data_IF_856266731657
#
_entry.id   IF_856266731657
#
_cell.length_a   1.000
_cell.length_b   1.000
_cell.length_c   1.000
_cell.angle_alpha   90.00
_cell.angle_beta   90.00
_cell.angle_gamma   90.00
#
_symmetry.space_group_name_H-M   'P 1'
#
loop_
_entity.id
_entity.type
_entity.pdbx_description
1 polymer ?
#
# COMPACT_ATOMS: atom_id res chain seq x y z
N UNK A 1 8.53 9.25 10.22
CA UNK A 1 9.92 9.78 10.22
C UNK A 1 9.80 9.85 8.86
N UNK A 2 11.04 10.29 8.66
CA UNK A 2 11.65 10.52 7.28
C UNK A 2 12.03 9.05 6.50
N UNK A 3 12.28 8.32 7.08
CA UNK A 3 12.68 6.92 6.67
C UNK A 3 10.99 6.00 6.30
N UNK A 4 10.32 7.04 6.86
CA UNK A 4 8.64 6.28 6.73
C UNK A 4 8.55 6.47 5.06
N UNK A 5 9.13 7.35 4.60
CA UNK A 5 8.09 7.82 3.48
C UNK A 5 6.83 7.72 3.41
N UNK A 6 6.03 7.85 3.69
CA UNK A 6 4.58 7.96 3.94
C UNK A 6 4.62 9.27 3.07
N UNK A 7 3.83 9.30 2.09
CA UNK A 7 3.66 10.72 1.22
C UNK A 7 3.55 9.74 -0.58
N UNK A 8 3.47 10.82 -1.38
CA UNK A 8 2.45 11.08 -2.53
C UNK A 8 1.16 10.22 -2.50
N UNK A 9 0.40 11.27 -3.69
CA UNK A 9 -0.83 11.10 -3.67
C UNK A 9 -2.07 10.18 -3.32
N UNK A 10 -2.85 10.28 -2.89
CA UNK A 10 -3.93 9.05 -2.01
C UNK A 10 -4.67 9.12 -1.02
N UNK A 11 -3.83 9.53 0.04
CA UNK A 11 -4.36 10.06 1.54
C UNK A 11 -4.93 8.47 2.05
N UNK A 12 -5.28 7.62 1.45
CA UNK A 12 -6.16 6.20 2.10
C UNK A 12 -5.43 5.85 3.02
N UNK A 13 -4.94 5.58 4.10
CA UNK A 13 -4.57 4.44 4.80
C UNK A 13 -5.47 3.11 5.28
N UNK A 14 -5.27 1.69 4.93
CA UNK A 14 -5.66 0.71 5.12
C UNK A 14 -4.73 0.13 6.05
N UNK A 15 -5.54 -0.56 7.37
CA UNK A 15 -4.93 -1.35 8.17
C UNK A 15 -5.34 -2.68 8.01
N UNK A 16 -4.85 -4.10 8.31
CA UNK A 16 -5.40 -5.42 8.25
C UNK A 16 -5.46 -5.45 9.87
N UNK A 17 -6.54 -5.65 10.31
CA UNK A 17 -6.72 -5.67 11.80
C UNK A 17 -6.13 -7.26 11.75
N UNK A 18 -6.02 -8.41 11.62
CA UNK A 18 -5.73 -9.65 12.02
C UNK A 18 -3.98 -9.60 12.25
N UNK A 19 -3.05 -8.98 11.72
CA UNK A 19 -1.89 -8.77 11.68
C UNK A 19 -1.42 -7.42 11.82
N UNK A 20 -2.02 -6.37 11.87
CA UNK A 20 -1.42 -4.60 12.55
C UNK A 20 -0.80 -3.96 11.07
N UNK A 21 -0.70 -4.80 9.70
CA UNK A 21 -0.24 -4.22 8.58
C UNK A 21 -0.84 -3.20 7.96
N UNK A 22 -0.11 -1.99 7.87
CA UNK A 22 -0.66 -0.65 7.83
C UNK A 22 0.10 -0.53 6.14
N UNK A 23 -1.01 -0.30 5.47
CA UNK A 23 -0.87 0.20 3.94
C UNK A 23 -1.51 1.35 3.41
N UNK A 24 -0.55 1.78 2.83
CA UNK A 24 -0.88 3.28 1.98
C UNK A 24 0.14 3.76 1.17
N UNK A 25 -0.17 4.72 0.57
CA UNK A 25 0.97 5.55 -0.50
C UNK A 25 2.30 5.82 0.17
N UNK A 26 3.31 5.57 -0.53
CA UNK A 26 4.47 5.90 -0.33
C UNK A 26 5.24 6.72 -1.33
N UNK A 27 6.45 7.42 -1.25
CA UNK A 27 7.47 7.93 -2.43
C UNK A 27 7.46 6.99 -3.43
N UNK A 28 7.18 7.67 -4.86
CA UNK A 28 7.71 7.53 -6.12
C UNK A 28 6.21 6.87 -6.45
N UNK A 29 4.98 6.93 -6.34
CA UNK A 29 3.68 6.37 -6.75
C UNK A 29 4.38 5.35 -6.03
N UNK A 30 4.09 4.95 -5.60
CA UNK A 30 4.17 3.04 -4.53
C UNK A 30 3.58 3.20 -4.09
N UNK A 31 2.86 1.63 -3.47
CA UNK A 31 2.17 1.47 -2.49
C UNK A 31 2.94 0.33 -1.08
N UNK A 32 2.88 0.90 -0.20
CA UNK A 32 4.02 0.23 0.61
C UNK A 32 2.72 0.12 1.85
N UNK A 33 3.84 -1.27 2.79
CA UNK A 33 3.21 -1.94 4.22
C UNK A 33 4.07 -1.56 4.99
N UNK A 34 3.83 -1.67 5.91
CA UNK A 34 4.31 -1.20 7.91
C UNK A 34 3.61 -1.73 8.35
N UNK A 35 4.52 -2.08 9.77
CA UNK A 35 3.83 -2.94 10.91
C UNK A 35 3.33 -1.67 11.44
N UNK A 36 2.17 -1.73 12.66
CA UNK A 36 1.86 -0.96 13.56
C UNK A 36 2.07 -0.74 14.57
N UNK A 37 3.03 -1.76 15.05
CA UNK A 37 3.95 -1.79 15.94
C UNK A 37 5.32 -1.53 16.06
N UNK A 38 5.94 -1.15 14.71
CA UNK A 38 7.05 -0.58 14.50
C UNK A 38 7.25 0.96 14.60
N UNK A 39 8.84 1.64 15.12
CA UNK A 39 8.70 2.72 15.18
C UNK A 39 8.07 3.80 14.20
N UNK A 40 8.00 5.18 14.42
CA UNK A 40 6.82 5.74 13.76
C UNK A 40 8.31 6.36 12.55
N UNK A 41 9.86 5.74 12.48
CA UNK A 41 10.73 6.36 11.68
C UNK A 41 11.79 5.05 11.30
N UNK A 42 10.31 4.11 10.38
CA UNK A 42 11.29 2.89 9.78
C UNK A 42 10.94 2.41 8.60
N UNK A 43 11.75 2.21 7.08
CA UNK A 43 11.28 2.01 6.25
C UNK A 43 10.18 0.97 5.79
N UNK A 44 9.58 1.06 4.86
CA UNK A 44 8.44 0.41 4.59
C UNK A 44 9.29 -1.31 4.78
N UNK A 45 7.98 -2.21 4.61
CA UNK A 45 8.42 -3.69 5.01
C UNK A 45 8.63 -4.20 3.44
N UNK A 46 7.28 -3.91 2.92
CA UNK A 46 7.09 -4.27 1.55
C UNK A 46 6.71 -2.87 0.75
N UNK A 47 6.86 -3.12 -0.51
CA UNK A 47 6.47 -2.13 -1.60
C UNK A 47 6.40 -2.87 -2.98
N UNK A 48 5.03 -2.26 -3.47
CA UNK A 48 4.85 -2.18 -4.99
C UNK A 48 5.38 -0.87 -5.36
N UNK A 49 5.77 -0.99 -6.77
CA UNK A 49 5.74 0.67 -7.32
C UNK A 49 4.81 0.55 -8.39
N UNK A 50 3.92 1.34 -8.03
CA UNK A 50 2.24 0.86 -8.83
C UNK A 50 2.68 1.75 -9.89
N UNK A 51 2.62 2.61 -9.90
CA UNK A 51 3.31 4.06 -11.24
C UNK A 51 4.59 3.45 -12.39
N UNK A 52 5.21 2.68 -11.62
CA UNK A 52 6.43 1.81 -12.62
C UNK A 52 5.57 1.02 -13.33
N UNK A 53 4.81 0.11 -13.10
CA UNK A 53 4.52 -1.33 -13.77
C UNK A 53 3.05 -0.73 -14.42
N UNK A 54 2.36 -0.03 -14.01
CA UNK A 54 1.28 0.55 -14.65
C UNK A 54 0.44 1.26 -15.30
N UNK A 55 1.77 2.42 -14.91
CA UNK A 55 1.55 3.99 -15.18
C UNK A 55 0.36 4.89 -14.51
N UNK A 56 -0.14 4.06 -14.00
CA UNK A 56 -1.37 4.74 -13.04
C UNK A 56 -0.79 5.12 -11.72
N UNK A 57 -1.07 7.07 -12.07
CA UNK A 57 -1.59 7.41 -10.79
C UNK A 57 -2.64 7.24 -10.47
N UNK A 58 -2.49 6.62 -8.49
CA UNK A 58 -3.60 6.02 -8.04
C UNK A 58 -4.11 6.95 -7.26
N UNK A 59 -5.67 6.68 -6.55
CA UNK A 59 -5.83 7.59 -5.62
C UNK A 59 -5.89 6.88 -4.45
N UNK A 60 -5.35 5.47 -3.73
CA UNK A 60 -5.25 4.83 -2.58
C UNK A 60 -5.41 3.40 -2.85
N UNK A 61 -5.47 2.88 -1.67
CA UNK A 61 -5.50 1.30 -1.80
C UNK A 61 -6.48 1.17 -1.23
N UNK A 62 -7.12 -0.35 -1.28
CA UNK A 62 -7.70 -1.38 -0.37
C UNK A 62 -7.56 -2.27 -0.38
N UNK A 63 -7.82 -2.96 0.56
CA UNK A 63 -7.52 -4.49 0.86
C UNK A 63 -8.61 -5.08 0.52
N UNK A 64 -8.07 -6.26 0.15
CA UNK A 64 -8.81 -8.07 -0.14
C UNK A 64 -8.57 -8.93 0.33
N UNK A 65 -8.98 -9.33 1.75
CA UNK A 65 -8.02 -9.98 2.73
C UNK A 65 -8.22 -11.58 1.91
N UNK A 66 -9.75 -11.55 1.51
CA UNK A 66 -10.25 -13.24 0.97
C UNK A 66 -9.43 -14.11 -0.02
N UNK A 67 -8.95 -12.80 -0.70
CA UNK A 67 -7.96 -12.91 -2.21
C UNK A 67 -6.33 -12.57 -1.87
N UNK A 68 -6.34 -12.27 -0.89
CA UNK A 68 -5.14 -11.64 -0.47
C UNK A 68 -4.50 -10.74 -1.49
N UNK A 69 -5.52 -9.50 -1.93
CA UNK A 69 -4.97 -8.68 -2.96
C UNK A 69 -4.98 -6.87 -2.46
N UNK A 70 -4.29 -6.24 -3.21
CA UNK A 70 -4.40 -5.03 -2.79
C UNK A 70 -5.42 -4.54 -4.07
N UNK A 71 -6.44 -3.48 -3.96
CA UNK A 71 -6.65 -2.97 -5.15
C UNK A 71 -6.56 -1.50 -5.18
N UNK A 72 -5.86 -1.27 -6.14
CA UNK A 72 -5.44 0.59 -6.14
C UNK A 72 -6.59 0.88 -7.37
N UNK A 73 -7.16 2.30 -7.41
CA UNK A 73 -8.10 2.65 -8.38
C UNK A 73 -7.21 3.96 -8.69
N UNK A 74 -7.58 4.14 -9.96
CA UNK A 74 -7.13 5.79 -10.39
C UNK A 74 -8.57 6.20 -11.22
N UNK A 75 -8.69 7.87 -10.46
CA UNK A 75 -9.71 8.78 -10.63
C UNK A 75 -9.31 9.54 -12.41
N UNK A 76 -8.29 9.28 -12.60
CA UNK A 76 -7.57 10.56 -13.75
C UNK A 76 -7.74 9.80 -15.00
N UNK A 77 -7.57 7.98 -14.70
CA UNK A 77 -7.48 7.11 -16.30
C UNK A 77 -8.50 6.19 -16.14
N UNK A 78 -9.13 6.08 -15.44
CA UNK A 78 -10.62 5.51 -15.36
C UNK A 78 -9.99 4.06 -14.92
N UNK A 79 -8.96 3.73 -14.89
CA UNK A 79 -8.20 2.57 -14.18
C UNK A 79 -8.33 1.29 -12.94
N UNK A 80 -8.39 0.43 -12.69
CA UNK A 80 -8.31 0.22 -11.61
C UNK A 80 -6.86 -1.41 -11.78
N UNK A 81 -6.31 -1.35 -11.23
CA UNK A 81 -4.89 -2.63 -10.57
C UNK A 81 -5.18 -3.22 -9.59
N UNK A 82 -5.01 -4.81 -9.91
CA UNK A 82 -5.46 -5.37 -8.58
C UNK A 82 -4.37 -6.58 -9.14
N UNK A 83 -3.08 -6.51 -7.54
CA UNK A 83 -1.82 -6.91 -6.99
C UNK A 83 -2.09 -7.89 -5.79
N UNK A 84 -1.62 -9.40 -6.24
CA UNK A 84 -1.42 -10.30 -5.38
C UNK A 84 -0.43 -9.59 -4.33
N UNK A 85 -0.88 -9.85 -3.54
CA UNK A 85 0.03 -9.42 -1.98
C UNK A 85 -0.15 -10.47 -1.00
N UNK A 86 0.50 -11.91 -1.13
CA UNK A 86 -0.05 -12.12 -0.08
C UNK A 86 0.73 -12.21 1.48
N UNK A 87 1.82 -11.56 1.97
CA UNK A 87 2.95 -11.32 2.54
C UNK A 87 2.09 -9.99 4.05
N UNK A 88 1.26 -9.34 3.37
CA UNK A 88 0.65 -8.38 4.30
C UNK A 88 -0.84 -8.78 5.02
N UNK A 89 -0.67 -10.02 4.61
CA UNK A 89 -2.16 -10.76 5.28
C UNK A 89 -2.13 -11.97 5.82
N UNK A 90 -0.69 -12.22 5.49
CA UNK A 90 0.02 -13.83 6.39
C UNK A 90 -0.02 -13.45 7.80
N UNK A 91 -0.52 -14.56 8.87
CA UNK A 91 0.00 -14.37 9.86
C UNK A 91 1.87 -14.24 10.52
N UNK A 92 2.00 -13.75 11.94
CA UNK A 92 3.17 -13.68 12.20
C UNK A 92 3.50 -14.74 12.97
#
# INVERSE_FOLDING_TARGET
GPKTLLGGGGGLVKVNPENGMVVSSCAQGSICAWNINEPGDVAPRFTIPVEKITGINFSGPTLNPMYKEVIVTSSSRNRIATFYWPEIFDKP
#
